data_IF_596874360832
#
_entry.id   IF_596874360832
#
_cell.length_a   1.000
_cell.length_b   1.000
_cell.length_c   1.000
_cell.angle_alpha   90.00
_cell.angle_beta   90.00
_cell.angle_gamma   90.00
#
_symmetry.space_group_name_H-M   'P 1'
#
loop_
_entity.id
_entity.type
_entity.pdbx_description
1 polymer ?
#
# COMPACT_ATOMS: atom_id res chain seq x y z
N UNK A 1 2.04 -1.83 -24.69
CA UNK A 1 2.23 -1.64 -23.05
C UNK A 1 1.13 -1.11 -22.24
N UNK A 2 0.30 -1.09 -21.59
CA UNK A 2 -0.76 0.05 -21.60
C UNK A 2 -0.35 0.35 -20.27
N UNK A 3 -0.04 2.33 -20.71
CA UNK A 3 0.27 2.95 -19.30
C UNK A 3 -0.39 2.70 -18.20
N UNK A 4 -0.14 2.45 -16.80
CA UNK A 4 -0.59 2.39 -15.68
C UNK A 4 -1.39 3.52 -15.28
N UNK A 5 -2.28 3.80 -14.52
CA UNK A 5 -2.68 5.30 -13.39
C UNK A 5 -2.27 5.20 -12.49
N UNK A 6 -0.85 5.55 -12.80
CA UNK A 6 0.29 5.63 -11.88
C UNK A 6 -0.07 6.22 -10.62
N UNK A 7 -1.87 7.18 -10.15
CA UNK A 7 -1.47 8.04 -9.46
C UNK A 7 -3.44 7.99 -9.14
N UNK A 8 -3.84 7.85 -7.82
CA UNK A 8 -4.77 8.04 -7.79
C UNK A 8 -5.30 9.31 -6.68
N UNK A 9 -6.42 10.05 -6.55
CA UNK A 9 -6.49 11.47 -5.49
C UNK A 9 -7.09 10.92 -4.20
N UNK A 10 -6.67 11.76 -3.29
CA UNK A 10 -7.43 11.34 -2.14
C UNK A 10 -8.83 11.48 -1.82
N UNK A 11 -9.62 12.67 -2.89
CA UNK A 11 -10.95 12.27 -3.20
C UNK A 11 -11.39 11.12 -3.29
N UNK A 12 -10.57 10.41 -4.60
CA UNK A 12 -11.10 8.71 -5.00
C UNK A 12 -10.67 8.11 -3.83
N UNK A 13 -9.88 7.92 -2.89
CA UNK A 13 -9.57 7.37 -1.70
C UNK A 13 -10.97 7.55 -0.88
N UNK A 14 -11.25 8.58 -0.63
CA UNK A 14 -12.44 8.72 0.07
C UNK A 14 -13.43 8.52 0.25
N UNK A 15 -14.09 8.20 -1.20
CA UNK A 15 -15.41 7.82 -1.78
C UNK A 15 -15.05 6.26 -1.90
N UNK A 16 -14.20 5.51 -1.78
CA UNK A 16 -13.48 4.42 -1.99
C UNK A 16 -13.39 3.33 -0.95
N UNK A 17 -13.17 3.99 0.50
CA UNK A 17 -12.52 3.53 1.95
C UNK A 17 -13.41 2.35 2.09
N UNK A 18 -14.92 2.42 1.77
CA UNK A 18 -15.72 1.38 1.93
C UNK A 18 -15.95 0.36 0.74
N UNK A 19 -15.27 0.71 -0.12
CA UNK A 19 -15.16 -0.16 -1.47
C UNK A 19 -14.47 -1.65 -0.94
N UNK A 20 -15.66 -2.92 -0.70
CA UNK A 20 -15.20 -4.19 -0.02
C UNK A 20 -13.86 -4.82 -1.15
N UNK A 21 -13.50 -4.25 -2.58
CA UNK A 21 -12.33 -4.58 -3.25
C UNK A 21 -11.37 -3.50 -3.41
N UNK A 22 -11.09 -2.34 -2.43
CA UNK A 22 -10.01 -1.35 -1.96
C UNK A 22 -9.38 -1.70 -0.90
N UNK A 23 -8.07 -2.15 -1.47
CA UNK A 23 -7.29 -2.29 -0.09
C UNK A 23 -6.13 -1.10 -0.07
N UNK A 24 -5.97 -0.09 1.05
CA UNK A 24 -5.06 0.58 1.61
C UNK A 24 -3.95 -0.07 2.33
N UNK A 25 -2.99 0.55 1.78
CA UNK A 25 -1.69 0.27 2.54
C UNK A 25 -1.14 1.84 2.49
N UNK A 26 -0.66 1.49 4.19
CA UNK A 26 0.07 2.70 4.48
C UNK A 26 1.98 1.98 4.96
N UNK A 27 2.48 2.37 3.62
CA UNK A 27 4.01 2.65 3.48
C UNK A 27 4.79 3.00 5.12
N UNK A 28 4.61 4.09 5.47
CA UNK A 28 4.97 4.35 6.75
C UNK A 28 5.35 3.39 7.44
N UNK A 29 6.63 3.93 8.68
CA UNK A 29 7.07 3.78 9.61
C UNK A 29 5.57 2.51 10.53
N UNK A 30 5.71 1.95 11.31
CA UNK A 30 4.65 1.21 12.07
C UNK A 30 4.46 2.38 13.49
N UNK A 31 5.18 3.21 14.08
CA UNK A 31 5.46 4.14 14.50
C UNK A 31 5.05 5.17 14.22
N UNK A 32 4.76 5.63 12.94
CA UNK A 32 3.84 6.77 12.16
C UNK A 32 2.45 6.18 11.58
N UNK A 33 2.08 5.01 11.36
CA UNK A 33 0.95 4.10 11.54
C UNK A 33 0.08 3.87 12.58
N UNK A 34 0.96 4.27 13.88
CA UNK A 34 -0.06 3.97 15.24
C UNK A 34 -0.28 5.47 15.52
N UNK A 35 0.27 6.54 15.35
CA UNK A 35 -0.17 7.93 15.47
C UNK A 35 -1.12 8.28 14.52
N UNK A 36 -1.82 7.29 14.32
CA UNK A 36 -3.11 8.09 13.07
C UNK A 36 -2.89 7.66 11.73
N UNK A 37 -3.68 6.91 10.57
CA UNK A 37 -3.83 6.37 9.68
C UNK A 37 -5.13 6.53 9.10
N UNK A 38 -5.13 6.08 7.82
CA UNK A 38 -6.71 6.21 6.96
C UNK A 38 -7.03 5.05 7.02
N UNK A 39 -8.56 5.18 8.02
CA UNK A 39 -9.29 4.12 8.93
C UNK A 39 -9.58 3.15 7.43
N UNK A 40 -9.16 1.55 8.03
CA UNK A 40 -9.28 0.58 7.27
C UNK A 40 -7.71 -0.06 6.62
N UNK A 41 -6.82 1.40 6.50
CA UNK A 41 -5.41 0.88 6.11
C UNK A 41 -4.48 -0.03 6.63
N UNK A 42 -3.95 -0.62 6.04
CA UNK A 42 -3.28 -1.61 6.61
C UNK A 42 -1.48 -1.41 6.82
N UNK A 43 -1.21 -1.44 7.76
CA UNK A 43 0.22 -1.36 7.41
C UNK A 43 1.49 -1.99 6.90
N UNK A 44 1.99 -1.63 5.66
CA UNK A 44 2.77 -2.06 5.06
C UNK A 44 4.54 -1.32 5.51
N UNK A 45 5.00 -1.65 6.42
CA UNK A 45 6.38 -0.93 6.87
C UNK A 45 7.31 -2.23 5.80
N UNK A 46 7.60 -1.85 4.86
CA UNK A 46 8.30 -3.09 4.36
C UNK A 46 9.72 -2.45 3.66
N UNK A 47 9.70 -1.18 3.66
CA UNK A 47 10.80 -0.30 2.83
C UNK A 47 12.35 -1.02 3.29
N UNK A 48 12.14 -1.35 4.29
CA UNK A 48 14.03 -1.73 4.46
C UNK A 48 13.74 -3.68 4.45
N UNK A 49 12.84 -4.20 3.96
CA UNK A 49 12.77 -5.67 3.87
C UNK A 49 13.23 -5.95 2.41
N UNK A 50 14.41 -7.21 2.26
CA UNK A 50 15.45 -7.24 1.35
C UNK A 50 15.94 -8.55 1.78
N UNK A 51 16.45 -9.56 0.98
CA UNK A 51 17.55 -10.56 0.79
C UNK A 51 18.63 -10.47 0.82
N UNK A 52 19.75 -11.20 1.39
CA UNK A 52 21.20 -11.06 1.13
C UNK A 52 22.02 -10.80 -0.13
N UNK A 53 21.36 -11.43 -1.57
CA UNK A 53 21.67 -11.54 -2.73
C UNK A 53 20.63 -11.31 -3.61
N UNK A 54 21.00 -11.64 -4.91
CA UNK A 54 20.26 -11.83 -6.16
C UNK A 54 20.28 -12.53 -7.14
N UNK A 55 20.89 -13.95 -6.86
CA UNK A 55 20.69 -14.82 -7.22
C UNK A 55 19.47 -15.77 -7.07
N UNK A 56 18.94 -16.53 -8.43
CA UNK A 56 17.99 -17.53 -8.36
C UNK A 56 17.13 -17.81 -6.66
N UNK A 57 18.32 -18.53 -6.08
CA UNK A 57 17.81 -18.94 -4.88
C UNK A 57 17.12 -17.99 -3.52
N UNK A 58 17.65 -16.78 -3.66
CA UNK A 58 17.53 -15.50 -2.91
C UNK A 58 16.32 -14.78 -3.64
N UNK A 59 16.08 -14.45 -4.50
CA UNK A 59 15.00 -14.08 -5.18
C UNK A 59 13.82 -14.95 -4.90
N UNK A 60 13.74 -16.46 -5.39
CA UNK A 60 12.63 -17.28 -4.71
C UNK A 60 12.27 -17.00 -3.23
N UNK A 61 12.87 -16.90 -2.54
CA UNK A 61 13.25 -16.60 -1.08
C UNK A 61 12.37 -15.24 -1.11
N UNK A 62 12.68 -14.43 -1.71
CA UNK A 62 12.32 -12.87 -1.34
C UNK A 62 10.82 -12.99 -1.67
N UNK A 63 10.71 -13.64 -3.03
CA UNK A 63 9.14 -13.76 -3.79
C UNK A 63 8.03 -14.21 -2.47
N UNK A 64 8.20 -15.87 -2.21
CA UNK A 64 7.93 -16.58 -1.19
C UNK A 64 7.49 -16.02 -0.03
N UNK A 65 8.65 -14.56 0.50
CA UNK A 65 8.43 -14.31 1.47
C UNK A 65 7.71 -12.85 1.73
N UNK A 66 7.42 -12.16 0.56
CA UNK A 66 6.44 -10.94 0.29
C UNK A 66 5.17 -11.75 0.01
N UNK A 67 4.92 -12.94 -0.93
CA UNK A 67 3.24 -13.57 -1.24
C UNK A 67 2.89 -13.98 0.72
N UNK A 68 3.78 -14.30 1.78
CA UNK A 68 3.45 -14.63 2.97
C UNK A 68 2.87 -13.16 4.07
N UNK A 69 3.89 -12.18 3.68
CA UNK A 69 3.52 -10.97 4.70
C UNK A 69 2.54 -9.92 3.81
N UNK A 70 2.21 -9.87 2.71
CA UNK A 70 1.25 -9.43 1.66
C UNK A 70 -0.41 -10.12 2.04
N UNK A 71 -0.30 -11.46 1.97
CA UNK A 71 -0.95 -12.39 2.22
C UNK A 71 -1.92 -11.95 3.61
N UNK A 72 -0.57 -12.04 4.62
CA UNK A 72 -1.37 -11.37 6.06
C UNK A 72 -1.85 -10.25 6.16
N UNK A 73 -1.45 -9.30 5.54
CA UNK A 73 -2.27 -7.87 5.05
C UNK A 73 -3.49 -8.37 4.21
N UNK A 74 -3.63 -9.73 4.35
CA UNK A 74 -5.22 -9.59 3.34
C UNK A 74 -4.85 -9.46 1.92
N UNK A 75 -4.08 -9.10 1.07
CA UNK A 75 -4.19 -9.56 -0.38
C UNK A 75 -3.87 -10.83 -1.09
N UNK A 76 -5.45 -10.67 -1.44
CA UNK A 76 -5.66 -11.90 -2.48
C UNK A 76 -5.50 -11.74 -4.24
N UNK A 77 -4.56 -10.94 -4.30
CA UNK A 77 -4.54 -9.99 -5.36
C UNK A 77 -5.62 -8.93 -6.48
N UNK A 78 -7.05 -10.08 -6.07
CA UNK A 78 -7.95 -9.42 -6.99
C UNK A 78 -8.76 -8.20 -7.00
N UNK A 79 -8.48 -7.35 -5.52
CA UNK A 79 -8.51 -6.27 -4.61
C UNK A 79 -7.84 -4.84 -5.74
N UNK A 80 -8.58 -3.75 -5.53
CA UNK A 80 -7.41 -2.64 -6.05
C UNK A 80 -6.68 -2.13 -4.82
N UNK A 81 -5.55 -2.11 -4.81
CA UNK A 81 -4.55 -1.83 -3.98
C UNK A 81 -4.18 0.03 -4.28
N UNK A 82 -4.09 0.75 -2.98
CA UNK A 82 -3.56 1.74 -2.92
C UNK A 82 -2.69 1.85 -1.62
N UNK A 83 -1.43 2.21 -2.56
CA UNK A 83 -0.11 2.57 -1.12
C UNK A 83 -0.12 4.11 -1.02
N UNK A 84 -0.33 4.20 0.06
CA UNK A 84 0.40 5.71 0.21
C UNK A 84 1.91 5.78 1.55
N UNK A 85 2.00 6.99 1.22
CA UNK A 85 2.95 7.19 2.17
C UNK A 85 3.11 9.07 2.70
N UNK A 86 4.09 9.50 3.36
CA UNK A 86 3.92 10.67 4.11
C UNK A 86 4.96 11.92 3.59
N UNK A 87 6.05 11.01 3.12
CA UNK A 87 7.36 11.45 2.39
C UNK A 87 6.93 11.92 0.83
N UNK A 88 8.55 11.70 0.08
CA UNK A 88 8.41 12.16 -1.50
C UNK A 88 7.87 11.11 -2.57
N UNK A 89 7.44 9.88 -1.75
CA UNK A 89 6.74 8.53 -2.23
C UNK A 89 7.71 7.23 -2.45
N UNK A 90 8.96 7.63 -2.02
CA UNK A 90 9.65 6.33 -2.02
C UNK A 90 9.65 5.11 -1.34
N UNK A 91 8.66 5.31 0.12
CA UNK A 91 8.09 4.15 0.80
C UNK A 91 7.19 3.61 -0.40
N UNK A 92 6.39 4.52 -0.79
CA UNK A 92 4.81 4.30 -1.15
C UNK A 92 5.74 3.52 -2.56
N UNK A 93 6.34 4.05 -3.29
CA UNK A 93 6.86 3.33 -4.48
C UNK A 93 7.44 2.09 -4.91
N UNK A 94 8.13 1.72 -3.33
CA UNK A 94 9.10 0.25 -2.51
C UNK A 94 7.57 -0.42 -2.58
N UNK A 95 6.84 -0.19 -1.96
CA UNK A 95 5.75 -1.40 -1.02
C UNK A 95 4.93 -1.77 -2.41
N UNK A 96 4.39 -0.81 -3.10
CA UNK A 96 3.70 -1.30 -4.75
C UNK A 96 4.23 -2.03 -5.74
N UNK A 97 5.73 -1.85 -5.20
CA UNK A 97 6.81 -2.64 -6.82
C UNK A 97 6.94 -4.10 -5.57
N UNK A 98 6.99 -4.58 -4.69
CA UNK A 98 6.72 -5.41 -4.19
C UNK A 98 5.60 -6.02 -3.97
N UNK A 99 4.26 -5.42 -4.42
CA UNK A 99 3.17 -6.01 -4.52
C UNK A 99 2.91 -6.47 -6.12
N UNK A 100 3.34 -5.80 -6.90
CA UNK A 100 3.82 -5.86 -8.06
C UNK A 100 4.40 -7.36 -8.29
N UNK A 101 5.74 -7.18 -7.98
CA UNK A 101 6.77 -8.12 -8.07
C UNK A 101 6.42 -10.05 -6.95
N UNK A 102 5.46 -9.97 -6.28
CA UNK A 102 5.14 -10.90 -5.53
C UNK A 102 4.05 -11.55 -6.32
N UNK A 103 3.67 -10.59 -7.42
CA UNK A 103 3.07 -11.62 -8.57
C UNK A 103 1.55 -12.58 -7.57
N UNK A 104 0.82 -12.15 -6.56
CA UNK A 104 -0.21 -12.46 -5.82
C UNK A 104 -1.00 -12.90 -7.29
N UNK A 105 -1.59 -14.14 -7.56
CA UNK A 105 -1.42 -14.82 -8.95
C UNK A 105 -3.29 -14.36 -9.21
N UNK A 106 -3.35 -13.88 -10.72
CA UNK A 106 -4.45 -13.93 -11.40
C UNK A 106 -4.09 -13.08 -13.16
N UNK A 107 -4.16 -13.41 -14.14
CA UNK A 107 -3.76 -12.86 -15.47
C UNK A 107 -5.68 -11.50 -15.90
N UNK A 108 -5.32 -10.66 -14.85
CA UNK A 108 -6.37 -9.36 -15.59
C UNK A 108 -6.13 -7.82 -14.64
N UNK A 109 -5.03 -7.97 -15.46
CA UNK A 109 -4.99 -6.07 -15.54
C UNK A 109 -5.05 -5.97 -14.30
N UNK A 110 -4.86 -5.27 -13.19
CA UNK A 110 -4.88 -4.59 -12.03
C UNK A 110 -4.03 -3.09 -12.20
N UNK A 111 -4.74 -2.51 -11.48
CA UNK A 111 -4.21 -0.96 -10.80
C UNK A 111 -3.87 -0.49 -9.89
N UNK A 112 -2.32 -0.76 -9.80
CA UNK A 112 -2.08 -0.24 -8.37
C UNK A 112 -1.83 1.48 -8.44
N UNK A 113 -2.56 2.07 -7.28
CA UNK A 113 -2.34 3.78 -7.57
C UNK A 113 -1.25 4.00 -6.32
N UNK A 114 -0.67 4.84 -6.90
CA UNK A 114 0.29 5.51 -5.91
C UNK A 114 -0.31 6.72 -5.28
N UNK A 115 -0.02 7.18 -4.03
CA UNK A 115 -0.20 8.76 -3.16
C UNK A 115 0.87 9.38 -3.67
N UNK A 116 1.78 10.28 -3.31
CA UNK A 116 2.85 10.87 -3.03
C UNK A 116 2.76 11.79 -2.22
N UNK A 117 1.50 12.13 -2.19
CA UNK A 117 1.12 13.49 -1.21
C UNK A 117 -0.17 13.16 -0.72
N UNK A 118 -0.39 12.33 0.27
CA UNK A 118 -1.37 12.60 1.16
C UNK A 118 -0.71 14.30 1.85
N UNK A 119 -1.58 15.57 1.48
CA UNK A 119 -1.57 16.18 2.24
C UNK A 119 -1.47 15.71 3.82
N UNK A 120 -0.40 16.90 4.64
CA UNK A 120 -0.53 16.30 5.88
C UNK A 120 -2.13 16.95 6.57
N UNK A 121 -2.52 17.78 5.65
CA UNK A 121 -3.76 17.82 5.92
C UNK A 121 -5.05 17.32 6.04
N UNK A 122 -4.80 16.19 4.58
CA UNK A 122 -6.00 14.88 4.62
C UNK A 122 -6.06 14.26 6.14
N UNK A 123 -4.59 13.40 6.12
CA UNK A 123 -4.82 12.42 7.66
C UNK A 123 -5.04 13.15 8.47
N UNK A 124 -4.65 14.59 9.19
CA UNK A 124 -5.26 15.69 10.16
C UNK A 124 -6.91 15.90 9.75
N UNK A 125 -7.19 16.15 8.80
CA UNK A 125 -8.64 15.98 8.81
C UNK A 125 -9.56 14.60 9.02
N UNK A 126 -8.55 13.34 8.68
CA UNK A 126 -9.18 12.03 9.26
C UNK A 126 -9.37 11.98 10.18
N UNK A 127 -8.09 12.08 11.08
CA UNK A 127 -7.80 12.33 12.63
C UNK A 127 -9.07 13.51 13.24
N UNK A 128 -8.79 14.03 12.96
CA UNK A 128 -9.59 15.15 13.91
C UNK A 128 -11.30 15.01 13.51
N UNK A 129 -11.94 14.50 12.50
CA UNK A 129 -13.27 14.01 12.14
C UNK A 129 -13.43 12.74 13.22
N UNK A 130 -12.79 12.02 13.04
CA UNK A 130 -12.81 10.80 13.89
C UNK A 130 -12.52 10.82 15.51
N UNK A 131 -11.72 12.13 16.19
CA UNK A 131 -12.37 13.16 17.32
C UNK A 131 -13.44 13.73 17.46
N UNK A 132 -13.92 13.98 16.68
CA UNK A 132 -15.46 14.94 16.51
C UNK A 132 -16.82 14.39 16.32
N UNK A 133 -16.62 13.24 16.41
CA UNK A 133 -17.62 11.73 16.24
C UNK A 133 -17.93 10.76 17.42
N UNK A 134 -16.95 11.25 18.32
CA UNK A 134 -17.25 10.99 19.68
C UNK A 134 -17.92 11.66 20.85
#
# INVERSE_FOLDING_TARGET
MKALKATVTPAWVKQHLASKNVVVLDARSRNAYSRGHIPGARNADLFHYFVPGTDAKNLRVFQHDLESKLGRLGLRGDEKTVVYESGFGMRAARVAWMVEYAGIQSPSRRSVGWLSKLSSKLIQTLVTWRRLTM
#
